data_IF_145801355568
#
_entry.id   IF_145801355568
#
_cell.length_a   1.000
_cell.length_b   1.000
_cell.length_c   1.000
_cell.angle_alpha   90.00
_cell.angle_beta   90.00
_cell.angle_gamma   90.00
#
_symmetry.space_group_name_H-M   'P 1'
#
loop_
_entity.id
_entity.type
_entity.pdbx_description
1 polymer ?
#
# COMPACT_ATOMS: atom_id res chain seq x y z
N UNK A 1 6.38 0.32 -22.60
CA UNK A 1 6.54 0.63 -20.77
C UNK A 1 7.09 1.89 -20.26
N UNK A 2 6.75 2.89 -20.21
CA UNK A 2 7.45 4.16 -19.45
C UNK A 2 7.48 3.88 -18.14
N UNK A 3 8.60 4.18 -17.47
CA UNK A 3 9.09 4.36 -16.19
C UNK A 3 8.21 5.00 -15.10
N UNK A 4 6.80 5.37 -15.73
CA UNK A 4 5.80 6.11 -14.55
C UNK A 4 4.60 4.57 -14.75
N UNK A 5 4.66 4.38 -16.26
CA UNK A 5 3.88 2.66 -16.14
C UNK A 5 4.01 2.08 -15.24
N UNK A 6 5.31 1.50 -15.21
CA UNK A 6 5.83 0.48 -14.24
C UNK A 6 5.90 1.20 -12.92
N UNK A 7 5.62 2.48 -12.27
CA UNK A 7 5.96 2.92 -10.45
C UNK A 7 4.47 3.08 -10.45
N UNK A 8 3.45 3.12 -11.38
CA UNK A 8 1.81 3.09 -11.33
C UNK A 8 1.54 1.80 -11.14
N UNK A 9 1.90 0.84 -11.50
CA UNK A 9 1.68 -0.81 -11.71
C UNK A 9 2.70 -1.30 -10.06
N UNK A 10 3.36 -0.85 -9.92
CA UNK A 10 4.12 -1.12 -8.74
C UNK A 10 3.34 -0.29 -7.48
N UNK A 11 2.85 0.72 -7.57
CA UNK A 11 1.84 1.20 -5.94
C UNK A 11 0.48 0.50 -6.28
N UNK A 12 -0.09 -0.08 -7.43
CA UNK A 12 -1.32 -0.83 -7.61
C UNK A 12 -1.31 -1.98 -6.80
N UNK A 13 0.09 -2.76 -7.12
CA UNK A 13 0.55 -4.01 -6.68
C UNK A 13 0.60 -3.63 -5.35
N UNK A 14 0.98 -2.68 -4.08
CA UNK A 14 1.14 -2.61 -3.16
C UNK A 14 -0.39 -2.54 -2.50
N UNK A 15 -0.87 -1.83 -3.06
CA UNK A 15 -2.44 -1.67 -2.51
C UNK A 15 -3.54 -2.67 -2.60
N UNK A 16 -2.89 -3.73 -3.99
CA UNK A 16 -3.71 -5.35 -3.83
C UNK A 16 -3.22 -6.01 -2.44
N UNK A 17 -2.11 -5.80 -1.81
CA UNK A 17 -1.03 -6.49 -1.15
C UNK A 17 -1.72 -6.14 0.11
N UNK A 18 -1.64 -4.65 0.74
CA UNK A 18 -1.99 -4.12 1.79
C UNK A 18 -3.81 -4.30 2.03
N UNK A 19 -4.79 -4.69 0.75
CA UNK A 19 -5.67 -4.83 0.73
C UNK A 19 -6.09 -6.18 1.45
N UNK A 20 -5.35 -7.35 0.62
CA UNK A 20 -5.58 -8.56 1.15
C UNK A 20 -4.74 -8.85 2.54
N UNK A 21 -4.00 -8.60 2.84
CA UNK A 21 -3.50 -8.37 4.64
C UNK A 21 -4.92 -7.80 5.32
N UNK A 22 -5.75 -6.84 4.90
CA UNK A 22 -6.20 -6.07 5.43
C UNK A 22 -8.29 -7.30 5.86
N UNK A 23 -8.54 -7.63 4.91
CA UNK A 23 -8.83 -9.02 4.66
C UNK A 23 -8.89 -10.06 5.96
N UNK A 24 -7.39 -10.46 6.29
CA UNK A 24 -7.03 -11.49 6.71
C UNK A 24 -6.82 -11.00 8.51
N UNK A 25 -6.44 -9.71 8.92
CA UNK A 25 -5.59 -9.23 9.84
C UNK A 25 -6.85 -9.26 11.17
N UNK A 26 -6.81 -9.69 11.90
CA UNK A 26 -7.72 -9.83 13.31
C UNK A 26 -7.31 -8.70 14.22
N UNK A 27 -6.30 -7.95 13.59
CA UNK A 27 -6.46 -6.30 14.61
C UNK A 27 -7.44 -5.73 13.97
N UNK A 28 -7.44 -5.55 12.94
CA UNK A 28 -8.62 -4.66 12.13
C UNK A 28 -10.09 -5.02 12.89
N UNK A 29 -10.10 -6.45 12.98
CA UNK A 29 -11.65 -7.07 13.33
C UNK A 29 -11.87 -7.03 14.91
N UNK A 30 -10.57 -6.37 15.66
CA UNK A 30 -10.56 -6.00 17.07
C UNK A 30 -10.80 -4.43 17.69
N UNK A 31 -11.00 -3.89 16.32
CA UNK A 31 -11.67 -2.43 16.46
C UNK A 31 -10.68 -1.33 17.20
N UNK A 32 -9.34 -2.05 16.84
CA UNK A 32 -8.12 -1.02 17.54
C UNK A 32 -7.83 -0.32 15.72
N UNK A 33 -8.41 0.87 16.00
CA UNK A 33 -8.51 1.79 15.28
C UNK A 33 -7.14 2.21 14.22
N UNK A 34 -6.10 1.55 14.42
CA UNK A 34 -4.64 1.62 14.14
C UNK A 34 -4.58 -0.04 13.55
N UNK A 35 -4.33 0.09 12.25
CA UNK A 35 -3.70 -0.56 11.24
C UNK A 35 -2.60 -1.46 12.30
N UNK A 36 -2.51 -2.54 11.79
CA UNK A 36 -1.50 -3.37 12.76
C UNK A 36 -0.49 -2.94 11.93
N UNK A 37 1.20 -3.22 12.77
CA UNK A 37 2.50 -2.94 12.38
C UNK A 37 2.49 -3.28 11.05
N UNK A 38 2.14 -4.35 10.39
CA UNK A 38 2.54 -4.80 8.81
C UNK A 38 1.76 -3.92 8.12
N UNK A 39 0.63 -3.80 8.42
CA UNK A 39 -0.21 -2.95 7.26
C UNK A 39 0.35 -1.74 7.32
N UNK A 40 0.83 -1.04 8.36
CA UNK A 40 0.90 0.46 8.19
C UNK A 40 2.36 0.42 7.43
N UNK A 41 2.96 -0.77 7.84
CA UNK A 41 4.23 -0.91 6.99
C UNK A 41 3.78 -0.79 5.14
N UNK A 42 2.80 -1.71 5.04
CA UNK A 42 2.14 -2.13 3.54
C UNK A 42 1.55 -0.18 3.48
N UNK A 43 0.59 0.08 3.53
CA UNK A 43 0.42 1.50 3.51
C UNK A 43 1.06 2.51 3.52
N UNK A 44 2.20 2.68 4.29
CA UNK A 44 3.50 3.50 3.78
C UNK A 44 4.50 3.30 2.84
N UNK A 45 4.49 1.93 2.27
CA UNK A 45 4.92 1.62 0.75
C UNK A 45 4.05 2.03 -0.32
N UNK A 46 2.71 2.07 0.14
CA UNK A 46 1.76 2.54 -0.97
C UNK A 46 2.08 3.49 -1.16
N UNK A 47 2.03 4.64 -0.01
CA UNK A 47 2.41 6.06 -0.38
C UNK A 47 3.51 6.49 -0.72
N UNK A 48 4.47 5.30 -0.89
CA UNK A 48 6.29 6.07 -1.25
C UNK A 48 6.04 5.64 -2.66
N UNK A 49 5.28 4.79 -2.76
CA UNK A 49 5.62 4.09 -4.65
C UNK A 49 4.62 5.03 -5.27
N UNK A 50 3.25 6.11 -4.84
CA UNK A 50 2.45 6.95 -5.19
C UNK A 50 3.12 8.30 -5.23
N UNK A 51 3.85 8.52 -3.99
CA UNK A 51 5.00 9.60 -4.35
C UNK A 51 6.03 9.61 -5.14
N UNK A 52 6.62 8.28 -5.22
CA UNK A 52 7.56 8.01 -6.28
C UNK A 52 6.79 8.29 -8.45
N UNK A 53 5.25 7.54 -8.48
CA UNK A 53 4.61 8.41 -9.39
C UNK A 53 4.48 10.33 -9.48
N UNK A 54 4.19 10.35 -8.53
CA UNK A 54 3.98 11.77 -8.93
C UNK A 54 4.96 13.24 -8.96
N UNK A 55 6.64 12.54 -8.50
CA UNK A 55 7.69 13.45 -8.33
C UNK A 55 8.67 13.28 -9.54
N UNK A 56 8.43 12.25 -10.53
CA UNK A 56 8.84 12.23 -12.12
C UNK A 56 7.43 13.09 -13.31
N UNK A 57 7.21 14.06 -12.65
CA UNK A 57 6.11 15.39 -13.85
C UNK A 57 6.94 16.70 -13.78
#
# INVERSE_FOLDING_TARGET
MTATDQDVTRAETLYGVYRAHLDTCPRRHIGILADCTEGARLLSAVHAARLATGRRQ
#
